data_IF_773500664958
#
_entry.id   IF_773500664958
#
_cell.length_a   1.000
_cell.length_b   1.000
_cell.length_c   1.000
_cell.angle_alpha   90.00
_cell.angle_beta   90.00
_cell.angle_gamma   90.00
#
_symmetry.space_group_name_H-M   'P 1'
#
loop_
_entity.id
_entity.type
_entity.pdbx_description
1 polymer ?
#
# COMPACT_ATOMS: atom_id res chain seq x y z
N UNK A 1 -4.39 6.06 -28.05
CA UNK A 1 -4.94 4.68 -27.29
C UNK A 1 -4.44 3.69 -28.15
N UNK A 2 -3.96 2.97 -27.26
CA UNK A 2 -3.56 1.77 -27.87
C UNK A 2 -4.80 0.43 -27.72
N UNK A 3 -4.57 -0.35 -28.96
CA UNK A 3 -6.08 -1.57 -28.64
C UNK A 3 -5.63 -2.26 -28.13
N UNK A 4 -6.11 -3.51 -26.86
CA UNK A 4 -5.76 -4.31 -26.21
C UNK A 4 -6.94 -5.24 -26.32
N UNK A 5 -6.74 -6.52 -26.38
CA UNK A 5 -7.77 -7.71 -26.36
C UNK A 5 -7.33 -8.08 -24.82
N UNK A 6 -8.76 -8.09 -24.31
CA UNK A 6 -8.64 -8.80 -22.94
C UNK A 6 -9.15 -10.04 -22.73
N UNK A 7 -9.22 -11.27 -21.98
CA UNK A 7 -9.81 -12.28 -22.28
C UNK A 7 -10.72 -12.21 -20.57
N UNK A 8 -11.79 -11.99 -20.75
CA UNK A 8 -12.83 -12.55 -20.15
C UNK A 8 -13.93 -13.35 -19.14
N UNK A 9 -14.54 -13.74 -17.78
CA UNK A 9 -14.97 -14.72 -17.59
C UNK A 9 -16.65 -13.97 -18.14
N UNK A 10 -17.09 -15.20 -18.41
CA UNK A 10 -18.67 -15.38 -19.11
C UNK A 10 -19.45 -14.02 -18.48
N UNK A 11 -19.69 -15.19 -17.19
CA UNK A 11 -20.10 -13.69 -15.76
C UNK A 11 -19.83 -12.69 -15.89
N UNK A 12 -18.63 -12.39 -15.48
CA UNK A 12 -17.76 -10.82 -16.11
C UNK A 12 -18.36 -10.13 -17.39
N UNK A 13 -18.40 -10.64 -18.36
CA UNK A 13 -18.95 -10.02 -19.57
C UNK A 13 -20.26 -9.80 -19.73
N UNK A 14 -20.93 -10.83 -18.65
CA UNK A 14 -22.56 -10.11 -18.94
C UNK A 14 -22.85 -9.25 -17.87
N UNK A 15 -22.61 -9.01 -16.82
CA UNK A 15 -22.44 -7.99 -15.63
C UNK A 15 -21.58 -6.63 -16.39
N UNK A 16 -20.51 -6.51 -17.08
CA UNK A 16 -20.30 -4.95 -17.78
C UNK A 16 -21.13 -5.29 -18.94
N UNK A 17 -21.86 -5.69 -19.54
CA UNK A 17 -22.95 -5.82 -20.67
C UNK A 17 -24.12 -5.11 -19.36
N UNK A 18 -25.15 -5.17 -17.98
CA UNK A 18 -25.56 -4.81 -18.07
C UNK A 18 -24.97 -3.35 -17.39
N UNK A 19 -24.77 -3.34 -16.60
CA UNK A 19 -23.51 -2.19 -16.01
C UNK A 19 -24.01 -0.94 -17.38
N UNK A 20 -23.13 -1.10 -18.69
CA UNK A 20 -22.92 -0.68 -19.48
C UNK A 20 -24.38 0.01 -20.39
N UNK A 21 -25.08 -0.88 -20.33
CA UNK A 21 -26.71 -0.71 -20.76
C UNK A 21 -27.26 0.56 -19.75
N UNK A 22 -27.48 0.14 -18.56
CA UNK A 22 -27.99 0.67 -17.15
C UNK A 22 -27.00 2.56 -17.27
N UNK A 23 -25.79 2.70 -17.88
CA UNK A 23 -25.18 4.17 -17.96
C UNK A 23 -25.38 4.42 -19.12
N UNK A 24 -26.18 4.17 -19.90
CA UNK A 24 -25.59 4.34 -21.42
C UNK A 24 -24.34 4.98 -22.14
N UNK A 25 -23.25 3.91 -21.67
CA UNK A 25 -21.75 3.72 -22.01
C UNK A 25 -21.61 2.63 -22.47
N UNK A 26 -20.16 2.78 -23.81
CA UNK A 26 -20.00 1.34 -24.33
C UNK A 26 -19.11 0.77 -23.05
N UNK A 27 -18.81 -0.68 -23.33
CA UNK A 27 -18.14 -1.52 -22.14
C UNK A 27 -16.90 -1.36 -22.19
N UNK A 28 -16.07 -1.09 -23.20
CA UNK A 28 -14.93 0.05 -23.00
C UNK A 28 -14.28 0.84 -21.90
N UNK A 29 -15.60 1.97 -21.92
CA UNK A 29 -15.72 2.46 -21.24
C UNK A 29 -15.02 2.35 -19.53
N UNK A 30 -15.86 1.47 -19.37
CA UNK A 30 -16.07 0.75 -17.64
C UNK A 30 -15.01 -0.04 -17.58
N UNK A 31 -14.17 -0.76 -18.33
CA UNK A 31 -13.09 -1.60 -18.61
C UNK A 31 -11.76 -0.48 -18.01
N UNK A 32 -12.08 0.79 -18.68
CA UNK A 32 -10.53 1.42 -18.72
C UNK A 32 -10.95 2.46 -17.58
N UNK A 33 -12.19 2.57 -17.16
CA UNK A 33 -12.32 3.21 -15.39
C UNK A 33 -11.70 2.38 -14.42
N UNK A 34 -12.34 1.22 -14.35
CA UNK A 34 -11.75 0.05 -13.65
C UNK A 34 -10.55 0.24 -13.48
N UNK A 35 -9.69 0.09 -15.05
CA UNK A 35 -7.82 -0.29 -15.29
C UNK A 35 -7.60 1.20 -14.22
N UNK A 36 -8.03 2.10 -14.63
CA UNK A 36 -7.27 3.79 -14.33
C UNK A 36 -7.40 3.63 -12.55
N UNK A 37 -9.07 3.51 -12.11
CA UNK A 37 -8.91 3.43 -11.06
C UNK A 37 -7.78 2.22 -9.82
N UNK A 38 -7.69 1.11 -10.29
CA UNK A 38 -6.99 0.10 -9.78
C UNK A 38 -5.05 0.63 -9.84
N UNK A 39 -4.89 1.41 -10.86
CA UNK A 39 -3.57 1.69 -11.20
C UNK A 39 -3.61 2.72 -9.97
N UNK A 40 -4.49 4.21 -9.96
CA UNK A 40 -4.44 4.97 -9.28
C UNK A 40 -4.39 4.40 -7.80
N UNK A 41 -5.22 3.38 -7.09
CA UNK A 41 -4.84 3.22 -5.78
C UNK A 41 -3.56 2.16 -5.66
N UNK A 42 -3.29 1.58 -6.80
CA UNK A 42 -1.63 0.66 -6.23
C UNK A 42 -0.86 1.88 -6.84
N UNK A 43 -0.68 3.23 -7.37
CA UNK A 43 0.14 4.25 -7.25
C UNK A 43 0.08 5.33 -5.84
N UNK A 44 -0.87 5.03 -5.81
CA UNK A 44 -1.64 6.60 -4.22
C UNK A 44 -0.59 5.34 -3.29
N UNK A 45 -1.14 3.90 -3.36
CA UNK A 45 -0.66 3.09 -2.04
C UNK A 45 1.04 2.88 -1.75
N UNK A 46 1.92 3.06 -3.26
CA UNK A 46 2.53 2.81 -3.05
C UNK A 46 3.81 4.02 -2.98
N UNK A 47 3.47 5.19 -3.56
CA UNK A 47 3.77 6.39 -3.56
C UNK A 47 3.58 7.07 -2.08
N UNK A 48 2.42 6.90 -1.19
CA UNK A 48 2.40 7.31 -0.23
C UNK A 48 2.67 5.86 1.29
N UNK A 49 3.20 4.94 0.87
CA UNK A 49 3.63 3.71 1.62
C UNK A 49 5.39 4.38 1.77
N UNK A 50 5.90 4.94 0.21
CA UNK A 50 7.45 4.78 0.15
C UNK A 50 7.88 6.46 0.78
N UNK A 51 6.49 7.20 0.49
CA UNK A 51 6.74 8.66 1.55
C UNK A 51 7.03 8.74 2.93
N UNK A 52 5.78 8.12 3.42
CA UNK A 52 5.54 7.67 4.56
C UNK A 52 6.56 6.62 5.52
N UNK A 53 7.09 5.62 5.02
CA UNK A 53 8.69 4.97 5.10
C UNK A 53 9.73 6.27 5.11
N UNK A 54 9.63 6.52 4.34
CA UNK A 54 11.33 7.84 3.98
C UNK A 54 11.19 8.65 5.07
N UNK A 55 9.68 9.20 5.52
CA UNK A 55 9.23 10.06 6.43
C UNK A 55 10.02 9.51 7.66
N UNK A 56 9.37 8.62 8.43
CA UNK A 56 9.65 7.56 9.27
C UNK A 56 10.61 7.33 9.52
N UNK A 57 11.70 7.09 8.62
CA UNK A 57 13.08 7.19 8.82
C UNK A 57 14.24 8.12 9.01
N UNK A 58 13.68 9.41 8.35
CA UNK A 58 13.94 10.82 8.69
C UNK A 58 13.65 10.89 10.09
N UNK A 59 12.28 10.78 10.19
CA UNK A 59 12.75 10.83 11.89
C UNK A 59 12.85 10.53 12.84
N UNK A 60 13.15 9.18 12.26
CA UNK A 60 14.49 8.46 13.60
C UNK A 60 15.63 8.75 13.31
N UNK A 61 16.17 9.02 12.18
CA UNK A 61 17.71 9.28 11.96
C UNK A 61 17.68 10.50 12.60
N UNK A 62 16.72 11.85 12.68
CA UNK A 62 16.97 12.78 13.65
C UNK A 62 17.15 12.68 14.89
N UNK A 63 16.67 11.57 15.37
CA UNK A 63 16.32 11.85 16.25
C UNK A 63 17.50 10.98 17.55
N UNK A 64 17.75 9.85 16.69
CA UNK A 64 18.88 8.81 17.29
C UNK A 64 20.05 9.27 16.69
N UNK A 65 21.15 9.17 17.76
CA UNK A 65 22.24 9.79 17.63
C UNK A 65 23.15 8.82 16.21
N UNK A 66 24.09 9.35 14.99
CA UNK A 66 24.74 8.31 14.58
C UNK A 66 26.00 7.35 14.88
N UNK A 67 26.12 8.10 16.36
CA UNK A 67 26.87 6.91 17.16
C UNK A 67 26.66 6.42 18.29
N UNK A 68 25.49 5.69 17.94
CA UNK A 68 25.23 5.05 18.82
C UNK A 68 25.92 3.31 18.89
N UNK A 69 26.72 3.11 20.25
CA UNK A 69 26.83 1.86 20.41
C UNK A 69 26.62 0.57 20.27
N UNK A 70 26.66 -0.25 19.60
CA UNK A 70 26.11 -1.31 19.41
C UNK A 70 26.11 -1.80 21.14
N UNK A 71 26.77 -2.10 22.05
CA UNK A 71 26.51 -2.50 23.49
C UNK A 71 25.78 -1.64 24.03
N UNK A 72 25.52 -0.36 24.03
CA UNK A 72 24.29 0.48 24.43
C UNK A 72 23.33 -0.21 24.02
N UNK A 73 22.83 -0.58 22.75
CA UNK A 73 21.39 -0.51 22.26
C UNK A 73 21.13 -2.06 22.58
N UNK A 74 22.33 -3.28 22.88
CA UNK A 74 21.80 -4.41 23.15
C UNK A 74 21.06 -4.27 24.86
N UNK A 75 22.02 -3.76 25.55
CA UNK A 75 22.05 -3.30 27.03
C UNK A 75 20.10 -2.79 26.89
N UNK A 76 19.78 -1.68 26.48
CA UNK A 76 18.71 -1.06 26.01
C UNK A 76 17.25 -1.59 26.01
N UNK A 77 18.02 -2.75 24.73
CA UNK A 77 16.83 -3.76 25.12
C UNK A 77 16.63 -4.90 25.77
N UNK A 78 17.60 -4.96 26.39
CA UNK A 78 17.59 -6.34 27.78
C UNK A 78 16.67 -5.91 28.92
N UNK A 79 16.90 -4.16 28.84
CA UNK A 79 16.28 -3.69 29.68
C UNK A 79 14.90 -3.23 29.89
N UNK A 80 14.64 -3.19 28.57
CA UNK A 80 13.19 -2.69 28.07
C UNK A 80 12.43 -4.00 28.09
N UNK A 81 13.23 -5.05 27.80
CA UNK A 81 12.41 -6.49 28.11
C UNK A 81 12.14 -6.94 29.71
N UNK A 82 12.84 -6.65 30.58
CA UNK A 82 12.86 -6.89 31.92
C UNK A 82 11.62 -6.40 32.17
N UNK A 83 11.51 -4.90 32.09
CA UNK A 83 10.70 -3.79 32.14
C UNK A 83 9.28 -4.67 31.97
N UNK A 84 9.00 -4.31 30.76
CA UNK A 84 7.68 -5.45 30.13
C UNK A 84 7.13 -6.91 31.45
N UNK A 85 8.44 -7.86 31.46
CA UNK A 85 7.84 -9.05 31.77
C UNK A 85 7.76 -8.55 33.67
N UNK A 86 8.17 -7.69 34.24
CA UNK A 86 8.14 -6.89 35.14
C UNK A 86 6.71 -6.80 35.39
N UNK A 87 6.14 -6.02 34.37
CA UNK A 87 4.79 -5.11 34.42
C UNK A 87 3.64 -6.50 33.95
N UNK A 88 4.06 -7.32 33.20
CA UNK A 88 3.22 -8.46 33.30
C UNK A 88 3.12 -9.60 34.09
N UNK A 89 4.03 -9.21 35.23
CA UNK A 89 3.55 -10.67 36.46
C UNK A 89 2.59 -9.35 38.11
#
# INVERSE_FOLDING_TARGET
MQRTNIYLGKDQLRLLKHLAAEENKPVADLVRHAVDQFLRSRLEDDVTWQNDMTALIERVRNRVSPTIDPDEIERDIREARQDVRATRR
#
